data_IF_001639202074
#
_entry.id   IF_001639202074
#
_cell.length_a   1.000
_cell.length_b   1.000
_cell.length_c   1.000
_cell.angle_alpha   90.00
_cell.angle_beta   90.00
_cell.angle_gamma   90.00
#
_symmetry.space_group_name_H-M   'P 1'
#
loop_
_entity.id
_entity.type
_entity.pdbx_description
1 polymer ?
#
# COMPACT_ATOMS: atom_id res chain seq x y z
N UNK A 1 -9.62 -2.96 9.16
CA UNK A 1 -8.35 -1.62 9.34
C UNK A 1 -7.75 -2.08 10.92
N UNK A 2 -8.31 -2.61 11.75
CA UNK A 2 -7.44 -3.21 13.07
C UNK A 2 -6.29 -4.13 12.96
N UNK A 3 -6.76 -4.73 11.83
CA UNK A 3 -5.52 -5.99 11.21
C UNK A 3 -4.54 -5.78 10.42
N UNK A 4 -4.70 -4.41 10.00
CA UNK A 4 -3.49 -3.29 9.42
C UNK A 4 -2.80 -2.71 10.35
N UNK A 5 -3.31 -2.30 10.95
CA UNK A 5 -2.94 -1.68 11.74
C UNK A 5 -2.11 -2.63 13.21
N UNK A 6 -1.88 -3.51 13.15
CA UNK A 6 -1.85 -4.42 14.11
C UNK A 6 -0.68 -4.86 13.70
N UNK A 7 -0.42 -5.75 12.25
CA UNK A 7 0.27 -6.14 11.70
C UNK A 7 1.74 -5.30 11.37
N UNK A 8 1.41 -3.59 11.02
CA UNK A 8 2.38 -2.37 11.20
C UNK A 8 2.97 -1.99 12.32
N UNK A 9 2.10 -2.08 13.43
CA UNK A 9 2.66 -1.60 14.72
C UNK A 9 3.71 -2.95 14.86
N UNK A 10 3.23 -4.10 14.42
CA UNK A 10 4.06 -5.47 14.50
C UNK A 10 5.52 -5.25 14.11
N UNK A 11 5.74 -4.50 13.10
CA UNK A 11 6.24 -4.51 12.15
C UNK A 11 7.53 -3.30 12.59
N UNK A 12 7.05 -2.49 13.11
CA UNK A 12 7.85 -1.30 13.66
C UNK A 12 7.88 -1.50 15.11
N UNK A 13 8.04 -2.63 15.73
CA UNK A 13 8.33 -2.83 16.99
C UNK A 13 9.19 -4.44 16.62
N UNK A 14 9.57 -4.76 15.81
CA UNK A 14 10.14 -5.87 15.08
C UNK A 14 11.63 -5.11 14.55
N UNK A 15 11.10 -4.31 13.65
CA UNK A 15 12.73 -3.13 13.47
C UNK A 15 13.31 -2.31 14.26
N UNK A 16 12.70 -1.96 15.57
CA UNK A 16 13.35 -1.52 16.63
C UNK A 16 13.73 -2.77 17.23
N UNK A 17 13.45 -3.48 17.55
CA UNK A 17 13.91 -4.54 18.06
C UNK A 17 15.49 -5.24 17.68
N UNK A 18 15.18 -5.28 16.30
CA UNK A 18 16.61 -5.68 14.99
C UNK A 18 17.74 -4.17 15.37
N UNK A 19 17.15 -3.11 14.98
CA UNK A 19 18.11 -1.92 15.25
C UNK A 19 19.07 -2.32 16.37
N UNK A 20 18.11 -2.15 17.90
CA UNK A 20 18.86 -2.48 19.16
C UNK A 20 19.96 -3.94 19.46
N UNK A 21 19.21 -4.32 18.76
CA UNK A 21 20.23 -5.62 18.61
C UNK A 21 21.44 -5.57 17.89
N UNK A 22 21.24 -4.99 16.74
CA UNK A 22 22.76 -4.76 16.01
C UNK A 22 23.47 -3.82 16.47
N UNK A 23 22.66 -2.97 17.26
CA UNK A 23 23.40 -1.99 17.98
C UNK A 23 24.40 -2.62 19.07
N UNK A 24 23.56 -3.40 20.09
CA UNK A 24 24.06 -4.33 20.60
C UNK A 24 25.57 -4.81 20.72
N UNK A 25 25.23 -5.17 19.32
CA UNK A 25 26.34 -6.41 19.14
C UNK A 25 27.92 -6.02 18.40
N UNK A 26 27.67 -4.28 17.99
CA UNK A 26 28.16 -3.51 17.37
C UNK A 26 29.23 -2.88 18.65
N UNK A 27 28.55 -2.59 19.92
CA UNK A 27 28.97 -2.65 21.14
C UNK A 27 29.49 -4.03 22.07
N UNK A 28 29.43 -4.87 21.99
CA UNK A 28 29.92 -6.27 22.52
C UNK A 28 31.05 -6.41 21.53
N UNK A 29 31.30 -6.05 20.34
CA UNK A 29 32.51 -6.27 19.74
C UNK A 29 33.31 -4.96 19.83
N UNK A 30 33.00 -4.05 19.90
CA UNK A 30 34.03 -3.12 20.18
C UNK A 30 35.04 -3.36 21.58
N UNK A 31 33.92 -4.08 22.78
CA UNK A 31 34.41 -3.97 24.12
C UNK A 31 35.13 -5.45 23.97
N UNK A 32 35.06 -6.50 23.09
CA UNK A 32 35.73 -7.35 22.82
C UNK A 32 37.29 -7.17 22.39
N UNK A 33 37.41 -6.61 21.70
CA UNK A 33 38.77 -5.34 20.40
C UNK A 33 38.94 -4.50 21.74
N UNK A 34 38.51 -3.89 22.69
CA UNK A 34 39.33 -3.09 23.63
C UNK A 34 40.14 -4.23 24.41
N UNK A 35 39.47 -5.34 24.82
CA UNK A 35 40.07 -6.37 25.48
C UNK A 35 41.19 -7.01 24.83
N UNK A 36 40.58 -7.50 23.82
CA UNK A 36 42.27 -7.82 23.46
C UNK A 36 43.03 -6.91 23.05
N UNK A 37 43.06 -5.90 22.47
CA UNK A 37 44.07 -4.57 22.53
C UNK A 37 44.92 -4.50 24.08
N UNK A 38 44.01 -4.23 24.91
CA UNK A 38 45.24 -4.41 26.26
C UNK A 38 45.66 -5.44 26.70
N UNK A 39 45.17 -6.52 26.13
CA UNK A 39 46.16 -8.11 26.10
C UNK A 39 47.43 -8.18 25.51
N UNK A 40 47.34 -7.52 24.14
CA UNK A 40 48.52 -7.33 23.32
C UNK A 40 49.43 -6.23 23.89
N UNK A 41 48.91 -5.86 24.24
CA UNK A 41 49.83 -4.50 25.06
C UNK A 41 50.27 -4.47 26.34
N UNK A 42 49.82 -5.45 26.94
CA UNK A 42 50.55 -5.97 28.48
C UNK A 42 51.62 -7.16 27.82
N UNK A 43 51.10 -7.95 26.66
CA UNK A 43 52.04 -8.88 26.02
C UNK A 43 53.46 -7.84 25.49
N UNK A 44 53.20 -7.14 24.48
CA UNK A 44 54.53 -6.04 24.01
C UNK A 44 55.26 -5.35 25.08
N UNK A 45 54.29 -4.63 26.00
CA UNK A 45 55.46 -4.68 27.52
C UNK A 45 56.25 -5.66 28.35
N UNK A 46 56.07 -6.94 28.32
CA UNK A 46 56.58 -7.99 28.68
C UNK A 46 57.54 -8.02 27.62
N UNK A 47 57.67 -8.63 26.41
CA UNK A 47 58.58 -8.36 25.61
C UNK A 47 59.64 -7.49 24.84
N UNK A 48 59.28 -6.30 25.31
CA UNK A 48 60.01 -4.83 25.74
C UNK A 48 60.87 -5.08 26.77
N UNK A 49 60.52 -5.98 27.87
CA UNK A 49 61.42 -5.57 29.32
C UNK A 49 62.17 -6.63 29.01
N UNK A 50 62.10 -7.77 28.41
CA UNK A 50 63.01 -9.21 28.19
C UNK A 50 63.90 -8.55 26.91
N UNK A 51 63.31 -8.21 25.91
CA UNK A 51 64.53 -7.33 25.08
C UNK A 51 65.40 -6.62 25.53
N UNK A 52 64.85 -5.72 26.69
CA UNK A 52 65.43 -4.21 27.50
C UNK A 52 66.82 -5.25 28.13
N UNK A 53 66.38 -6.39 28.91
CA UNK A 53 67.10 -7.14 29.67
C UNK A 53 68.28 -8.06 29.08
N UNK A 54 67.64 -8.65 27.86
CA UNK A 54 68.97 -9.40 27.57
C UNK A 54 69.48 -8.24 26.88
N UNK A 55 69.57 -7.28 26.39
CA UNK A 55 70.55 -6.19 25.79
C UNK A 55 71.54 -5.95 27.04
N UNK A 56 70.94 -5.75 28.49
CA UNK A 56 71.92 -5.29 29.17
C UNK A 56 73.02 -6.49 29.83
N UNK A 57 72.42 -8.32 29.63
CA UNK A 57 72.74 -9.40 30.19
C UNK A 57 74.02 -9.63 29.03
N UNK A 58 74.53 -9.25 27.90
CA UNK A 58 75.88 -9.87 27.26
C UNK A 58 75.82 -9.18 25.83
N UNK A 59 76.37 -8.64 24.77
CA UNK A 59 77.81 -9.04 24.57
C UNK A 59 78.15 -9.44 23.60
N UNK A 60 78.13 -8.72 22.31
CA UNK A 60 79.08 -8.12 20.70
C UNK A 60 78.34 -6.78 20.56
N UNK A 61 78.89 -6.49 19.72
CA UNK A 61 78.52 -5.30 19.18
C UNK A 61 77.27 -5.45 18.16
N UNK A 62 77.35 -6.44 17.09
CA UNK A 62 76.51 -6.92 16.28
C UNK A 62 75.12 -7.32 16.69
N UNK A 63 75.07 -7.80 18.02
CA UNK A 63 73.82 -8.20 18.12
C UNK A 63 73.20 -7.82 19.46
N UNK A 64 73.76 -6.75 19.93
CA UNK A 64 73.23 -5.28 20.44
C UNK A 64 72.67 -4.56 19.57
N UNK A 65 73.11 -4.12 18.07
CA UNK A 65 72.28 -3.86 17.26
C UNK A 65 70.92 -4.04 16.69
N UNK A 66 71.24 -5.20 16.68
CA UNK A 66 69.95 -5.95 15.90
C UNK A 66 68.63 -6.36 17.60
N UNK A 67 69.37 -6.52 18.36
CA UNK A 67 68.39 -5.97 19.73
C UNK A 67 67.74 -4.88 19.96
N UNK A 68 68.76 -3.50 19.56
CA UNK A 68 68.65 -2.08 19.38
C UNK A 68 67.56 -1.79 18.79
N UNK A 69 67.35 -2.70 17.66
CA UNK A 69 66.47 -2.21 16.41
C UNK A 69 64.90 -3.05 16.88
N UNK A 70 65.04 -4.23 17.48
CA UNK A 70 64.06 -4.50 18.01
C UNK A 70 63.33 -3.67 19.07
N UNK A 71 63.64 -3.62 19.73
CA UNK A 71 63.27 -2.63 20.76
C UNK A 71 62.95 -1.06 20.15
N UNK A 72 63.38 -0.88 19.23
CA UNK A 72 62.74 0.66 18.70
C UNK A 72 61.50 0.16 18.08
N UNK A 73 61.20 -0.99 17.58
CA UNK A 73 59.87 -1.40 16.66
C UNK A 73 58.89 -1.56 18.21
N UNK A 74 59.67 -2.41 18.79
CA UNK A 74 58.64 -2.63 19.87
C UNK A 74 57.96 -1.53 20.94
N UNK A 75 59.13 -0.37 20.78
CA UNK A 75 58.06 0.92 21.52
C UNK A 75 57.47 1.46 20.34
N UNK A 76 57.63 1.55 19.44
CA UNK A 76 56.83 1.95 18.26
C UNK A 76 55.41 0.98 18.01
N UNK A 77 55.34 -0.18 18.14
CA UNK A 77 54.23 -0.71 18.23
C UNK A 77 53.19 -0.14 19.56
N UNK A 78 54.34 -0.24 20.73
CA UNK A 78 53.57 -0.38 21.93
C UNK A 78 53.02 1.36 21.70
N UNK A 79 53.79 1.94 21.28
CA UNK A 79 53.20 3.75 21.72
C UNK A 79 51.67 3.22 20.51
N UNK A 80 52.17 3.36 19.26
CA UNK A 80 50.53 3.05 18.32
C UNK A 80 49.63 2.33 18.94
N UNK A 81 50.05 1.18 19.94
CA UNK A 81 48.47 0.13 20.78
C UNK A 81 48.18 0.89 21.78
N UNK A 82 49.20 2.04 22.31
CA UNK A 82 48.55 2.88 23.55
C UNK A 82 48.21 4.03 23.41
N UNK A 83 48.19 4.58 22.38
CA UNK A 83 47.48 5.67 20.77
C UNK A 83 46.25 5.13 21.05
N UNK A 84 46.07 3.71 20.39
CA UNK A 84 44.86 3.32 19.59
C UNK A 84 44.14 2.92 20.92
N UNK A 85 44.14 2.66 21.83
CA UNK A 85 43.97 2.48 23.32
C UNK A 85 43.20 3.44 24.02
N UNK A 86 43.90 4.85 24.20
CA UNK A 86 43.35 5.83 24.50
C UNK A 86 42.76 6.66 23.81
N UNK A 87 42.59 6.23 22.66
CA UNK A 87 41.57 6.80 21.56
C UNK A 87 40.01 6.43 21.83
N UNK A 88 40.21 5.09 22.05
CA UNK A 88 39.17 3.66 22.15
C UNK A 88 38.41 4.35 23.61
N UNK A 89 39.09 4.62 24.58
CA UNK A 89 38.71 4.97 25.69
C UNK A 89 38.55 6.75 26.00
N UNK A 90 39.59 7.08 25.03
CA UNK A 90 38.80 8.41 24.84
C UNK A 90 37.32 9.42 24.77
N UNK A 91 37.08 8.54 23.40
CA UNK A 91 35.64 8.53 23.25
C UNK A 91 35.04 8.30 25.03
N UNK A 92 34.44 8.92 25.45
CA UNK A 92 33.55 8.84 26.26
C UNK A 92 32.86 8.03 25.99
N UNK A 93 32.23 6.58 27.31
CA UNK A 93 31.10 5.86 27.22
C UNK A 93 29.76 7.18 27.27
N UNK A 94 30.12 7.77 28.07
CA UNK A 94 29.20 9.28 27.50
C UNK A 94 28.80 9.61 26.40
N UNK A 95 29.73 9.95 25.47
CA UNK A 95 29.82 9.83 24.11
C UNK A 95 29.22 9.30 23.39
N UNK A 96 29.60 7.85 23.23
CA UNK A 96 29.22 6.76 22.71
C UNK A 96 27.29 6.59 23.29
N UNK A 97 27.07 6.35 24.55
CA UNK A 97 26.12 6.83 24.63
C UNK A 97 25.00 8.17 24.70
N UNK A 98 25.63 9.00 24.40
CA UNK A 98 25.10 10.48 24.24
C UNK A 98 24.86 10.59 22.37
N UNK A 99 25.62 9.50 21.49
CA UNK A 99 25.27 9.74 19.99
C UNK A 99 24.20 8.31 20.16
N UNK A 100 24.39 7.52 20.59
CA UNK A 100 23.30 6.44 20.80
C UNK A 100 22.07 6.94 21.06
N UNK A 101 21.85 7.51 22.04
CA UNK A 101 20.61 8.32 22.82
C UNK A 101 20.28 9.45 21.62
N UNK A 102 20.82 10.19 20.98
CA UNK A 102 20.54 11.27 19.72
C UNK A 102 20.20 10.49 18.63
N UNK A 103 20.82 9.21 18.64
CA UNK A 103 20.37 8.01 17.34
C UNK A 103 19.12 7.64 17.59
N UNK A 104 18.89 7.09 18.33
CA UNK A 104 17.53 6.72 19.21
C UNK A 104 16.49 7.74 19.10
N UNK A 105 16.61 9.04 19.56
CA UNK A 105 15.94 10.12 19.17
C UNK A 105 15.67 10.52 18.04
N UNK A 106 16.68 10.79 17.48
CA UNK A 106 16.46 10.67 15.78
C UNK A 106 15.21 9.56 15.10
N UNK A 107 15.94 8.58 15.71
CA UNK A 107 15.10 7.18 14.75
C UNK A 107 13.44 7.44 15.47
N UNK A 108 13.60 7.65 16.87
CA UNK A 108 11.69 7.99 17.25
C UNK A 108 11.44 9.12 16.37
N UNK A 109 12.08 10.04 16.47
CA UNK A 109 11.28 11.64 15.73
C UNK A 109 10.97 11.24 14.14
N UNK A 110 11.71 10.54 13.69
CA UNK A 110 11.72 10.04 12.06
C UNK A 110 10.10 9.44 12.10
N UNK A 111 10.51 8.33 13.50
CA UNK A 111 9.45 7.06 13.52
C UNK A 111 7.79 7.66 13.49
N UNK A 112 7.69 8.84 14.53
CA UNK A 112 6.97 9.92 14.66
C UNK A 112 6.09 10.57 13.78
N UNK A 113 6.57 11.28 13.07
CA UNK A 113 7.14 11.82 12.02
C UNK A 113 6.40 11.22 10.54
N UNK A 114 6.94 9.80 10.58
CA UNK A 114 6.06 8.63 9.34
C UNK A 114 4.76 8.28 9.71
N UNK A 115 4.67 8.19 11.60
CA UNK A 115 3.26 7.90 12.19
C UNK A 115 2.74 8.88 12.18
N UNK A 116 2.17 9.95 12.02
CA UNK A 116 1.52 10.88 11.98
C UNK A 116 1.33 11.50 10.23
N UNK A 117 2.24 11.23 9.10
CA UNK A 117 1.87 11.30 8.25
C UNK A 117 0.96 10.34 7.41
N UNK A 118 1.19 9.19 7.86
CA UNK A 118 0.59 8.23 7.73
C UNK A 118 -1.06 8.10 8.04
N UNK A 119 -0.88 8.64 9.24
CA UNK A 119 -2.23 8.71 10.32
C UNK A 119 -3.24 9.62 9.39
N UNK A 120 -2.24 11.08 9.16
CA UNK A 120 -3.37 12.14 8.33
C UNK A 120 -3.59 11.10 6.82
N UNK A 121 -2.86 10.66 5.90
CA UNK A 121 -3.05 10.02 4.93
C UNK A 121 -4.33 8.97 4.90
N UNK A 122 -4.76 8.16 6.04
CA UNK A 122 -5.45 7.58 6.73
C UNK A 122 -6.65 8.16 6.85
N UNK A 123 -7.05 9.64 7.18
CA UNK A 123 -8.28 10.13 7.21
C UNK A 123 -8.72 10.87 6.30
N UNK A 124 -7.58 11.04 5.12
CA UNK A 124 -8.09 11.60 3.66
C UNK A 124 -8.77 10.56 2.98
N UNK A 125 -8.20 9.22 3.48
CA UNK A 125 -8.97 7.96 2.49
C UNK A 125 -10.23 7.86 3.23
N UNK A 126 -10.07 8.03 4.70
CA UNK A 126 -11.37 7.45 5.07
C UNK A 126 -12.67 9.16 4.73
N UNK A 127 -12.42 10.11 4.21
CA UNK A 127 -13.25 11.06 3.99
C UNK A 127 -13.64 10.91 2.30
N UNK A 128 -12.84 10.26 1.69
CA UNK A 128 -12.62 10.22 0.27
C UNK A 128 -13.44 9.07 0.15
N UNK A 129 -13.65 7.87 1.29
CA UNK A 129 -14.61 6.42 0.96
C UNK A 129 -16.27 7.08 1.41
N UNK A 130 -16.17 7.89 2.28
CA UNK A 130 -17.37 8.86 2.25
C UNK A 130 -18.06 9.06 2.02
N UNK A 131 -17.41 10.26 0.85
CA UNK A 131 -17.71 10.73 -0.04
C UNK A 131 -18.26 9.95 -1.07
N UNK A 132 -17.97 8.60 -1.57
CA UNK A 132 -17.93 8.00 -2.88
C UNK A 132 -19.16 7.18 -2.69
N UNK A 133 -19.03 6.95 -0.60
CA UNK A 133 -20.31 6.06 -0.30
C UNK A 133 -21.45 6.97 -0.45
N UNK A 134 -21.58 8.16 -0.24
CA UNK A 134 -22.70 9.20 -0.52
C UNK A 134 -22.93 9.41 -1.47
N UNK A 135 -22.03 9.85 -2.68
CA UNK A 135 -22.02 9.74 -4.65
C UNK A 135 -23.21 8.47 -4.91
N UNK A 136 -22.45 7.12 -3.79
CA UNK A 136 -23.45 5.76 -4.51
C UNK A 136 -24.49 5.49 -4.15
N UNK A 137 -24.73 6.17 -2.99
CA UNK A 137 -26.31 6.52 -2.82
C UNK A 137 -27.27 7.35 -3.26
N UNK A 138 -26.64 8.43 -3.67
CA UNK A 138 -27.42 9.22 -4.58
C UNK A 138 -27.41 8.58 -5.30
N UNK A 139 -26.86 8.00 -6.48
CA UNK A 139 -26.78 7.37 -7.45
C UNK A 139 -28.25 6.57 -7.87
N UNK A 140 -27.98 5.42 -6.56
CA UNK A 140 -28.78 4.69 -6.55
C UNK A 140 -30.42 5.06 -6.17
N UNK A 141 -30.47 6.02 -5.39
CA UNK A 141 -31.90 7.04 -5.37
C UNK A 141 -32.33 7.36 -6.59
N UNK A 142 -31.44 8.25 -7.59
CA UNK A 142 -31.41 8.99 -8.45
C UNK A 142 -32.30 7.19 -9.64
N UNK A 143 -31.65 6.19 -9.58
CA UNK A 143 -32.18 4.86 -10.84
C UNK A 143 -33.63 4.52 -9.78
N UNK A 144 -33.87 4.60 -8.60
CA UNK A 144 -34.87 4.30 -8.06
C UNK A 144 -36.11 5.07 -8.50
N UNK A 145 -35.86 6.63 -8.77
CA UNK A 145 -37.14 7.18 -8.92
C UNK A 145 -36.95 7.40 -10.73
N UNK A 146 -35.78 7.13 -11.13
CA UNK A 146 -35.99 6.41 -12.88
C UNK A 146 -37.07 5.79 -13.16
N UNK A 147 -36.75 4.38 -12.42
CA UNK A 147 -37.44 3.33 -12.28
C UNK A 147 -38.96 3.60 -11.64
N UNK A 148 -39.00 4.35 -10.69
CA UNK A 148 -40.38 4.94 -10.47
C UNK A 148 -41.06 5.36 -11.85
N UNK A 149 -40.71 6.49 -12.18
CA UNK A 149 -41.02 7.35 -13.10
C UNK A 149 -41.36 6.27 -14.74
N UNK A 150 -40.43 5.28 -15.05
CA UNK A 150 -40.58 4.74 -16.05
C UNK A 150 -41.79 3.88 -15.76
N UNK A 151 -42.34 3.58 -14.74
CA UNK A 151 -43.11 2.48 -14.01
C UNK A 151 -44.52 3.11 -14.12
N UNK A 152 -44.67 4.65 -14.02
CA UNK A 152 -45.86 5.83 -14.11
C UNK A 152 -46.13 6.03 -15.74
N UNK A 153 -44.86 5.85 -16.44
CA UNK A 153 -45.38 6.16 -17.43
C UNK A 153 -46.30 4.70 -18.68
N UNK A 154 -45.31 3.81 -17.89
CA UNK A 154 -45.78 2.69 -18.63
C UNK A 154 -47.85 2.49 -18.02
N UNK A 155 -48.12 2.73 -17.05
CA UNK A 155 -49.16 2.78 -16.59
C UNK A 155 -50.28 3.33 -17.07
N UNK A 156 -49.55 5.06 -17.08
CA UNK A 156 -50.02 5.72 -17.96
C UNK A 156 -50.38 5.90 -19.42
N UNK A 157 -49.24 5.32 -20.48
CA UNK A 157 -49.45 4.09 -21.65
C UNK A 157 -50.89 3.28 -21.40
N UNK A 158 -50.77 2.33 -20.65
CA UNK A 158 -51.92 1.20 -20.82
C UNK A 158 -53.32 1.75 -20.31
N UNK A 159 -53.11 2.75 -19.58
CA UNK A 159 -54.92 3.75 -19.66
C UNK A 159 -54.93 4.12 -20.66
N UNK A 160 -54.39 4.92 -21.22
CA UNK A 160 -54.20 5.89 -22.71
C UNK A 160 -54.77 4.64 -24.03
N UNK A 161 -54.42 3.72 -24.05
CA UNK A 161 -54.55 2.90 -24.99
C UNK A 161 -55.95 2.25 -24.76
N UNK A 162 -56.10 1.81 -23.54
CA UNK A 162 -57.80 1.29 -22.81
C UNK A 162 -59.02 1.96 -23.77
N UNK A 163 -58.33 3.80 -23.16
CA UNK A 163 -59.32 4.85 -23.30
C UNK A 163 -59.43 4.91 -25.08
N UNK A 164 -58.53 4.68 -25.40
CA UNK A 164 -58.58 4.66 -27.15
C UNK A 164 -59.39 3.98 -27.80
N UNK A 165 -59.22 2.43 -27.65
CA UNK A 165 -59.59 0.86 -27.82
C UNK A 165 -60.93 1.47 -27.28
N UNK A 166 -61.68 1.94 -26.43
CA UNK A 166 -62.78 1.71 -25.69
C UNK A 166 -63.67 3.27 -27.05
N UNK A 167 -62.97 4.33 -26.94
CA UNK A 167 -63.81 5.31 -28.17
C UNK A 167 -63.68 4.44 -29.52
N UNK A 168 -62.66 4.01 -30.30
CA UNK A 168 -63.19 3.45 -31.17
C UNK A 168 -64.45 2.32 -31.13
N UNK A 169 -64.45 1.07 -30.09
CA UNK A 169 -65.30 0.47 -29.91
C UNK A 169 -66.77 1.11 -29.91
N UNK A 170 -66.87 2.07 -28.90
CA UNK A 170 -67.90 2.76 -29.62
C UNK A 170 -68.16 3.48 -30.76
N UNK A 171 -67.59 4.12 -31.29
CA UNK A 171 -67.62 4.95 -32.64
C UNK A 171 -67.74 3.47 -33.84
N UNK A 172 -67.33 1.91 -33.68
CA UNK A 172 -68.30 1.21 -34.37
C UNK A 172 -69.27 0.95 -34.26
N UNK A 173 -69.85 1.32 -33.14
CA UNK A 173 -71.34 1.26 -32.44
C UNK A 173 -71.97 1.71 -32.81
N UNK A 174 -71.71 3.01 -33.11
CA UNK A 174 -72.64 3.79 -33.59
C UNK A 174 -72.70 3.96 -35.19
N UNK A 175 -71.48 3.70 -35.66
CA UNK A 175 -71.14 3.18 -37.68
C UNK A 175 -72.26 2.25 -37.98
N UNK A 176 -72.06 1.23 -37.28
CA UNK A 176 -73.59 0.30 -36.82
C UNK A 176 -74.60 0.57 -37.18
N UNK A 177 -75.38 0.78 -35.61
CA UNK A 177 -76.57 1.38 -35.66
C UNK A 177 -77.03 2.50 -36.67
N UNK A 178 -76.38 3.55 -37.26
CA UNK A 178 -76.12 4.42 -38.23
C UNK A 178 -76.28 3.96 -39.20
N UNK A 179 -75.86 2.39 -39.78
CA UNK A 179 -76.62 2.18 -41.10
C UNK A 179 -77.54 1.15 -41.10
N UNK A 180 -78.75 1.84 -41.57
CA UNK A 180 -80.17 1.57 -41.55
C UNK A 180 -80.19 0.06 -42.36
N UNK A 181 -81.01 -1.25 -41.77
CA UNK A 181 -81.40 -2.70 -42.45
C UNK A 181 -81.86 -2.13 -44.11
N UNK A 182 -80.87 -2.01 -44.96
CA UNK A 182 -81.48 -1.89 -46.28
C UNK A 182 -82.30 -3.16 -46.49
N UNK A 183 -83.43 -3.31 -46.04
CA UNK A 183 -84.70 -4.36 -46.48
C UNK A 183 -84.52 -4.60 -48.34
N UNK A 184 -84.18 -5.56 -48.33
CA UNK A 184 -84.53 -6.28 -49.70
C UNK A 184 -85.75 -6.24 -50.17
N UNK A 185 -85.82 -5.68 -51.47
CA UNK A 185 -86.72 -6.21 -52.06
C UNK A 185 -86.96 -5.65 -53.41
N UNK A 186 -86.78 -6.44 -54.84
CA UNK A 186 -87.07 -5.77 -56.18
C UNK A 186 -86.02 -6.14 -56.84
N UNK A 187 -85.25 -7.27 -57.03
CA UNK A 187 -84.49 -7.74 -58.53
C UNK A 187 -85.36 -8.74 -59.29
N UNK A 188 -85.88 -8.60 -60.01
CA UNK A 188 -86.94 -9.42 -60.74
C UNK A 188 -85.97 -10.29 -61.75
N UNK A 189 -86.56 -11.01 -61.61
CA UNK A 189 -86.19 -12.34 -63.19
C UNK A 189 -85.23 -12.20 -63.83
N UNK A 190 -84.34 -13.19 -63.80
CA UNK A 190 -83.27 -13.54 -65.26
C UNK A 190 -83.63 -14.29 -65.84
N UNK A 191 -84.69 -14.70 -66.30
CA UNK A 191 -85.66 -15.20 -67.79
C UNK A 191 -85.99 -14.61 -68.47
N UNK A 192 -85.31 -14.31 -69.60
CA UNK A 192 -85.59 -13.81 -70.72
C UNK A 192 -84.42 -12.22 -70.82
N UNK A 193 -83.45 -12.30 -71.26
CA UNK A 193 -83.31 -12.33 -73.08
C UNK A 193 -81.98 -13.29 -73.31
N UNK A 194 -82.32 -14.36 -73.55
CA UNK A 194 -81.94 -14.60 -74.80
C UNK A 194 -80.41 -14.08 -75.81
N UNK A 195 -79.15 -14.96 -75.52
CA UNK A 195 -78.77 -15.96 -76.38
C UNK A 195 -77.59 -14.78 -77.66
N UNK A 196 -76.76 -15.90 -78.57
CA UNK A 196 -76.08 -15.54 -79.44
C UNK A 196 -74.32 -15.07 -78.30
N UNK A 197 -73.29 -15.78 -78.45
CA UNK A 197 -72.63 -17.09 -79.40
C UNK A 197 -71.45 -16.41 -79.25
N UNK A 198 -70.94 -18.45 -79.29
CA UNK A 198 -69.75 -18.85 -79.39
C UNK A 198 -68.25 -18.91 -78.67
N UNK A 199 -67.92 -20.09 -77.96
CA UNK A 199 -66.58 -19.83 -77.12
C UNK A 199 -65.58 -20.68 -78.18
N UNK A 200 -64.76 -19.30 -78.11
CA UNK A 200 -62.71 -20.35 -78.53
C UNK A 200 -62.31 -18.91 -78.58
N UNK A 201 -61.31 -18.42 -78.04
CA UNK A 201 -59.75 -18.89 -78.33
C UNK A 201 -58.86 -18.54 -77.51
N UNK A 202 -58.24 -19.75 -76.43
CA UNK A 202 -56.91 -19.57 -75.75
C UNK A 202 -56.11 -18.53 -75.34
#
# INVERSE_FOLDING_TARGET
>A
MEDYQARYAGRLRLDRRVAVRLLEGRLAEQEVELARLRTEVQTLKGELARVRASRDAGASSSAQSAVGDLAVRLQGALDWAEARVRELEAEPEGSRVATFQVQMETLRLEMETEWWTMAAAMEELRDDWTIMRGRLLEAREREREAKAARVRIATDYVILKDRVLKKRREQQRQAQQATPARTGSAFASLDDIVSLGDPSVV
#
